data_IF_680437136607
#
_entry.id   IF_680437136607
#
_cell.length_a   1.000
_cell.length_b   1.000
_cell.length_c   1.000
_cell.angle_alpha   90.00
_cell.angle_beta   90.00
_cell.angle_gamma   90.00
#
_symmetry.space_group_name_H-M   'P 1'
#
loop_
_entity.id
_entity.type
_entity.pdbx_description
1 polymer ?
#
# COMPACT_ATOMS: atom_id res chain seq x y z
N UNK A 1 -0.12 5.10 -32.49
CA UNK A 1 -0.06 5.21 -31.16
C UNK A 1 -0.37 4.69 -30.27
N UNK A 2 0.05 3.94 -29.24
CA UNK A 2 -0.60 3.35 -28.20
C UNK A 2 -1.25 4.29 -27.06
N UNK A 3 -2.38 3.87 -26.49
CA UNK A 3 -3.05 5.03 -25.71
C UNK A 3 -2.13 5.15 -24.42
N UNK A 4 -2.21 6.03 -24.27
CA UNK A 4 -1.39 6.60 -22.66
C UNK A 4 -2.54 5.77 -21.94
N UNK A 5 -1.74 5.30 -20.21
CA UNK A 5 -2.50 4.03 -19.90
C UNK A 5 -3.74 5.12 -18.73
N UNK A 6 -4.20 5.24 -19.47
CA UNK A 6 -6.00 6.17 -19.44
C UNK A 6 -6.95 5.08 -19.42
N UNK A 7 -6.76 3.88 -19.54
CA UNK A 7 -7.40 2.74 -19.37
C UNK A 7 -8.02 2.30 -18.60
N UNK A 8 -6.61 2.50 -17.46
CA UNK A 8 -7.21 1.93 -15.72
C UNK A 8 -6.72 3.08 -15.00
N UNK A 9 -7.36 3.22 -13.93
CA UNK A 9 -6.71 3.42 -12.60
C UNK A 9 -6.30 2.82 -11.68
N UNK A 10 -4.73 2.59 -11.32
CA UNK A 10 -4.27 2.00 -10.23
C UNK A 10 -4.77 3.30 -8.41
N UNK A 11 -5.91 2.30 -8.18
CA UNK A 11 -5.93 2.54 -6.77
C UNK A 11 -5.49 1.90 -5.86
N UNK A 12 -4.42 2.50 -4.93
CA UNK A 12 -3.93 2.35 -3.74
C UNK A 12 -4.30 2.95 -2.67
N UNK A 13 -4.06 2.40 -1.57
CA UNK A 13 -4.28 3.01 -0.22
C UNK A 13 -3.55 1.86 0.60
N UNK A 14 -2.49 2.86 1.84
CA UNK A 14 -1.77 2.80 2.83
C UNK A 14 -2.27 2.71 4.34
N UNK A 15 -1.76 1.88 4.51
CA UNK A 15 -1.65 1.62 6.12
C UNK A 15 -0.27 2.03 6.88
N UNK A 16 0.24 2.57 8.12
CA UNK A 16 0.94 3.02 8.24
C UNK A 16 1.32 2.33 9.68
N UNK A 17 2.09 2.56 10.46
CA UNK A 17 2.67 2.04 11.87
C UNK A 17 2.24 3.39 12.53
N UNK A 18 1.37 3.59 13.27
CA UNK A 18 1.04 4.71 13.90
C UNK A 18 1.04 4.51 15.97
N UNK A 19 0.34 5.41 16.42
CA UNK A 19 0.32 5.26 17.82
C UNK A 19 -0.62 6.09 19.01
N UNK A 20 -1.59 5.88 19.52
CA UNK A 20 -2.70 6.82 20.30
C UNK A 20 -2.34 8.23 20.61
N UNK A 21 -0.95 7.99 21.04
CA UNK A 21 0.06 9.44 21.34
C UNK A 21 1.77 9.32 20.88
N UNK A 22 1.67 10.29 19.97
CA UNK A 22 3.04 10.74 19.16
C UNK A 22 4.17 10.52 19.87
N UNK A 23 4.73 9.12 19.63
CA UNK A 23 6.02 8.70 20.12
C UNK A 23 7.46 9.33 19.19
N UNK A 24 8.39 9.48 20.64
CA UNK A 24 9.63 10.38 19.84
C UNK A 24 11.11 9.70 18.85
N UNK A 25 10.48 8.44 19.35
CA UNK A 25 11.73 7.96 18.55
C UNK A 25 11.33 6.69 17.87
N UNK A 26 10.18 7.02 16.83
CA UNK A 26 9.33 6.23 16.17
C UNK A 26 8.80 6.72 14.82
N UNK A 27 8.99 6.49 13.51
CA UNK A 27 8.61 7.04 12.38
C UNK A 27 7.44 6.86 11.71
N UNK A 28 6.36 7.37 11.00
CA UNK A 28 5.77 6.85 10.64
C UNK A 28 6.24 5.45 9.40
N UNK A 29 6.33 4.27 8.85
CA UNK A 29 6.36 3.78 7.98
C UNK A 29 5.14 2.93 7.33
N UNK A 30 5.08 2.76 5.95
CA UNK A 30 4.14 2.22 5.38
C UNK A 30 3.88 0.51 6.08
N UNK A 31 3.20 -0.09 6.12
CA UNK A 31 2.75 -1.68 6.71
C UNK A 31 2.31 -2.18 6.07
N UNK A 32 1.20 -2.23 5.07
CA UNK A 32 0.43 -2.61 4.42
C UNK A 32 -0.10 -1.65 2.88
N UNK A 33 0.08 -2.22 1.60
CA UNK A 33 -0.25 -1.40 0.49
C UNK A 33 -1.01 -1.98 -0.33
N UNK A 34 -2.68 -1.70 -0.23
CA UNK A 34 -3.52 -2.52 -0.56
C UNK A 34 -3.55 -1.99 -1.97
N UNK A 35 -3.91 -2.17 -3.26
CA UNK A 35 -3.83 -2.14 -4.44
C UNK A 35 -4.48 -2.40 -5.26
N UNK A 36 -5.23 -1.72 -6.33
CA UNK A 36 -6.25 -2.65 -7.31
C UNK A 36 -6.12 -1.67 -8.62
N UNK A 37 -6.72 -2.45 -9.71
CA UNK A 37 -6.34 -1.94 -11.01
C UNK A 37 -8.33 -1.34 -11.02
N UNK A 38 -8.87 0.07 -11.43
CA UNK A 38 -10.03 0.08 -11.61
C UNK A 38 -10.10 0.25 -13.27
N UNK A 39 -10.59 -0.18 -14.34
CA UNK A 39 -11.19 -0.36 -15.49
C UNK A 39 -12.04 1.03 -15.57
N UNK A 40 -11.36 2.08 -16.34
CA UNK A 40 -12.63 3.05 -16.49
C UNK A 40 -13.68 3.12 -17.47
N UNK A 41 -13.92 2.10 -18.80
CA UNK A 41 -14.75 1.85 -19.27
C UNK A 41 -16.15 1.00 -18.72
N UNK A 42 -15.67 0.13 -17.90
CA UNK A 42 -16.51 -1.06 -16.98
C UNK A 42 -17.12 -0.03 -15.54
N UNK A 43 -16.01 0.15 -14.93
CA UNK A 43 -15.73 0.24 -13.43
C UNK A 43 -15.59 -0.73 -13.12
N UNK A 44 -14.80 -1.86 -13.40
CA UNK A 44 -14.85 -2.89 -12.98
C UNK A 44 -13.24 -3.18 -12.22
N UNK A 45 -13.83 -3.44 -11.24
CA UNK A 45 -12.20 -3.47 -10.10
C UNK A 45 -11.46 -5.38 -10.43
N UNK A 46 -10.08 -4.96 -10.92
CA UNK A 46 -9.29 -6.40 -11.37
C UNK A 46 -7.90 -5.99 -10.05
N UNK A 47 -7.13 -7.28 -10.68
CA UNK A 47 -5.76 -7.47 -9.95
C UNK A 47 -5.65 -6.97 -8.17
N UNK A 48 -6.96 -6.82 -7.43
CA UNK A 48 -6.61 -6.68 -6.44
C UNK A 48 -5.64 -7.76 -5.30
N UNK A 49 -4.69 -6.93 -4.86
CA UNK A 49 -3.85 -7.34 -3.39
C UNK A 49 -3.68 -6.50 -2.70
N UNK A 50 -3.33 -7.04 -1.52
CA UNK A 50 -2.87 -6.71 -0.09
C UNK A 50 -1.25 -7.37 0.03
N UNK A 51 -0.10 -5.78 0.05
CA UNK A 51 1.08 -6.60 0.32
C UNK A 51 1.38 -5.54 1.36
N UNK A 52 1.77 -6.99 2.29
CA UNK A 52 2.65 -6.36 3.72
C UNK A 52 3.72 -5.86 3.33
N UNK A 53 4.60 -4.81 4.36
CA UNK A 53 5.64 -4.49 4.39
C UNK A 53 6.36 -4.34 6.02
N UNK A 54 7.60 -5.11 5.59
CA UNK A 54 8.07 -4.88 7.49
C UNK A 54 8.67 -3.26 7.26
N UNK A 55 8.69 -2.96 8.79
CA UNK A 55 8.97 -1.74 9.35
C UNK A 55 10.40 -2.37 9.72
N UNK A 56 11.45 -1.25 9.59
CA UNK A 56 12.59 -0.95 9.63
C UNK A 56 13.07 -0.34 11.16
N UNK A 57 12.23 1.03 11.20
CA UNK A 57 12.51 1.83 12.40
C UNK A 57 11.53 1.81 13.49
N UNK A 58 10.72 1.78 12.97
CA UNK A 58 9.27 1.53 13.69
C UNK A 58 8.85 0.19 14.20
N UNK A 59 7.89 0.14 14.93
CA UNK A 59 6.83 -1.16 16.04
C UNK A 59 5.56 -0.78 15.21
N UNK A 60 4.91 -2.17 14.79
CA UNK A 60 3.45 -2.06 15.15
C UNK A 60 2.98 -2.11 16.54
N UNK A 61 2.09 -0.76 16.95
CA UNK A 61 1.30 -0.57 17.98
C UNK A 61 0.37 -1.61 18.89
N UNK A 62 -0.33 -1.69 19.68
CA UNK A 62 -1.45 -2.38 20.03
C UNK A 62 -2.75 -1.21 19.33
N UNK A 63 -2.16 -0.19 19.45
CA UNK A 63 -3.16 0.95 18.71
C UNK A 63 -3.57 0.67 17.05
N UNK A 64 -2.28 0.96 16.79
CA UNK A 64 -2.13 0.01 15.11
C UNK A 64 -3.05 -0.89 14.80
N UNK A 65 -2.22 -2.15 15.88
CA UNK A 65 -3.18 -3.41 15.62
C UNK A 65 -4.43 -2.98 15.60
N UNK A 66 -5.47 -2.13 16.40
CA UNK A 66 -6.54 -1.78 16.46
C UNK A 66 -7.03 -1.37 15.33
N UNK A 67 -6.32 -0.46 14.80
CA UNK A 67 -7.31 0.03 13.40
C UNK A 67 -6.81 -0.40 12.28
N UNK A 68 -5.93 -1.45 12.25
CA UNK A 68 -5.53 -1.50 10.48
C UNK A 68 -5.79 -3.30 10.76
N UNK A 69 -6.08 -4.07 11.98
CA UNK A 69 -6.07 -5.46 11.99
C UNK A 69 -4.63 -6.33 12.04
N UNK A 70 -3.57 -5.52 11.83
CA UNK A 70 -2.33 -6.19 11.27
C UNK A 70 -1.66 -5.93 12.63
N UNK A 71 -1.23 -7.51 12.85
CA UNK A 71 -0.69 -7.56 13.63
C UNK A 71 1.10 -7.79 13.75
N UNK A 72 2.16 -7.82 14.59
CA UNK A 72 3.91 -7.26 14.37
C UNK A 72 3.97 -8.36 13.76
N UNK A 73 3.48 -9.87 14.19
CA UNK A 73 3.68 -11.15 13.40
C UNK A 73 3.41 -10.59 11.99
N UNK A 74 2.51 -10.66 11.53
CA UNK A 74 1.83 -10.80 10.29
C UNK A 74 2.60 -9.60 9.35
N UNK A 75 2.86 -8.79 9.78
CA UNK A 75 3.91 -7.33 9.50
C UNK A 75 5.59 -7.73 9.01
N UNK A 76 6.34 -8.28 9.93
CA UNK A 76 7.09 -9.25 10.14
C UNK A 76 7.53 -10.19 8.92
N UNK A 77 6.29 -10.94 8.30
CA UNK A 77 6.35 -11.62 6.94
C UNK A 77 6.44 -10.69 5.43
N UNK A 78 6.15 -9.46 5.66
CA UNK A 78 6.17 -8.64 4.84
C UNK A 78 7.56 -8.43 3.92
N UNK A 79 7.32 -7.98 2.60
CA UNK A 79 8.72 -7.24 1.94
C UNK A 79 8.87 -6.34 2.50
N UNK A 80 10.13 -5.49 1.43
CA UNK A 80 10.94 -4.16 1.94
C UNK A 80 9.77 -3.26 1.05
N UNK A 81 9.59 -2.20 1.57
CA UNK A 81 9.27 -0.79 0.93
C UNK A 81 9.40 -0.89 -0.08
N UNK A 82 10.88 -1.21 -0.79
CA UNK A 82 11.31 -0.99 -2.06
C UNK A 82 10.78 -1.93 -3.42
N UNK A 83 10.68 -3.66 -2.89
CA UNK A 83 10.17 -4.21 -3.43
C UNK A 83 8.91 -4.23 -3.90
N UNK A 84 7.81 -3.55 -2.87
CA UNK A 84 6.46 -3.47 -2.91
C UNK A 84 6.47 -2.18 -4.08
N UNK A 85 7.56 -1.24 -3.96
CA UNK A 85 7.50 0.07 -5.41
C UNK A 85 7.63 -0.56 -6.44
N UNK A 86 8.99 -1.58 -6.63
CA UNK A 86 9.21 -2.09 -7.47
C UNK A 86 8.07 -3.14 -8.08
N UNK A 87 7.10 -3.99 -7.10
CA UNK A 87 6.00 -4.36 -7.63
C UNK A 87 4.93 -3.57 -8.32
N UNK A 88 4.21 -2.59 -7.55
CA UNK A 88 3.69 -1.62 -8.31
C UNK A 88 4.15 -1.11 -9.73
N UNK A 89 4.85 -0.41 -9.72
CA UNK A 89 5.73 -0.70 -11.35
C UNK A 89 5.65 -1.75 -12.19
N UNK A 90 5.69 -3.14 -12.27
CA UNK A 90 6.10 -3.99 -12.75
C UNK A 90 4.60 -4.03 -13.09
N UNK A 91 3.97 -4.57 -12.30
CA UNK A 91 2.39 -5.40 -11.53
C UNK A 91 1.45 -4.24 -12.44
N UNK A 92 1.45 -3.49 -11.70
CA UNK A 92 0.55 -2.44 -11.77
C UNK A 92 0.67 -0.95 -12.78
N UNK A 93 2.05 -1.30 -13.67
CA UNK A 93 2.29 -0.28 -14.51
C UNK A 93 2.39 1.19 -13.88
N UNK A 94 2.31 1.88 -12.89
CA UNK A 94 1.95 2.77 -11.51
C UNK A 94 2.71 4.04 -12.20
N UNK A 95 3.61 3.76 -12.89
CA UNK A 95 4.62 5.04 -13.65
C UNK A 95 3.63 5.32 -14.99
N UNK A 96 2.98 4.44 -15.37
CA UNK A 96 2.16 4.78 -16.86
C UNK A 96 1.17 5.23 -16.62
N UNK A 97 -0.33 4.53 -15.38
CA UNK A 97 -1.59 4.89 -15.44
C UNK A 97 -1.34 6.04 -14.33
N UNK A 98 -3.10 6.73 -14.37
CA UNK A 98 -3.25 7.42 -13.20
C UNK A 98 -3.36 6.84 -11.95
N UNK A 99 -3.08 7.04 -11.00
CA UNK A 99 -2.95 6.80 -9.39
C UNK A 99 -4.01 7.59 -8.50
N UNK A 100 -4.78 6.97 -8.18
CA UNK A 100 -5.96 7.49 -6.87
C UNK A 100 -5.45 6.74 -5.82
N UNK A 101 -5.87 7.72 -4.67
CA UNK A 101 -5.71 7.45 -3.32
C UNK A 101 -6.66 8.43 -2.42
N UNK A 102 -7.06 7.34 -1.57
CA UNK A 102 -7.95 8.39 -0.44
C UNK A 102 -7.16 8.55 1.12
N UNK A 103 -7.02 9.52 1.66
CA UNK A 103 -6.48 9.71 3.10
C UNK A 103 -6.05 10.97 3.16
#
# INVERSE_FOLDING_TARGET
MGKAGLDKIVVVDLETTCWEKRERDQIMEVIEVGVCLLDIGSGEITDRQSILLKPVYSVVSEFCTKLTTLTPELVETGIRLREACLKLEEEYQSKMRVWASYG
#
